data_IF_932338286594
#
_entry.id   IF_932338286594
#
_cell.length_a   1.000
_cell.length_b   1.000
_cell.length_c   1.000
_cell.angle_alpha   90.00
_cell.angle_beta   90.00
_cell.angle_gamma   90.00
#
_symmetry.space_group_name_H-M   'P 1'
#
loop_
_entity.id
_entity.type
_entity.pdbx_description
1 polymer ?
#
# COMPACT_ATOMS: atom_id res chain seq x y z
N UNK A 1 15.95 -34.03 -77.06
CA UNK A 1 15.72 -33.16 -75.94
C UNK A 1 14.97 -33.26 -74.99
N UNK A 2 14.34 -34.39 -74.83
CA UNK A 2 13.39 -34.43 -73.64
C UNK A 2 14.09 -35.25 -72.34
N UNK A 3 15.13 -35.71 -72.65
CA UNK A 3 15.45 -36.73 -71.12
C UNK A 3 16.54 -35.78 -70.19
N UNK A 4 16.59 -34.61 -70.59
CA UNK A 4 17.55 -33.57 -69.23
C UNK A 4 16.86 -32.67 -69.05
N UNK A 5 15.48 -32.54 -68.87
CA UNK A 5 14.54 -32.04 -68.36
C UNK A 5 13.96 -32.44 -67.07
N UNK A 6 13.89 -33.77 -66.90
CA UNK A 6 13.54 -34.94 -66.14
C UNK A 6 14.29 -34.32 -64.49
N UNK A 7 15.85 -34.47 -64.79
CA UNK A 7 16.64 -34.69 -64.21
C UNK A 7 16.77 -33.50 -63.42
N UNK A 8 16.83 -32.32 -63.79
CA UNK A 8 16.83 -31.18 -63.07
C UNK A 8 15.77 -30.70 -62.08
N UNK A 9 14.51 -31.15 -62.63
CA UNK A 9 13.21 -31.11 -61.87
C UNK A 9 13.63 -32.02 -60.65
N UNK A 10 13.44 -33.11 -60.79
CA UNK A 10 14.03 -34.18 -59.61
C UNK A 10 14.82 -33.08 -58.42
N UNK A 11 15.98 -33.01 -58.83
CA UNK A 11 17.22 -32.37 -57.85
C UNK A 11 16.50 -30.84 -57.31
N UNK A 12 15.82 -30.16 -57.97
CA UNK A 12 15.19 -28.85 -57.46
C UNK A 12 14.12 -29.29 -56.48
N UNK A 13 13.00 -30.55 -56.49
CA UNK A 13 12.59 -31.00 -55.28
C UNK A 13 12.99 -31.56 -54.10
N UNK A 14 13.99 -32.25 -54.43
CA UNK A 14 15.11 -32.72 -53.44
C UNK A 14 15.74 -31.75 -52.63
N UNK A 15 15.80 -30.78 -53.09
CA UNK A 15 16.50 -29.60 -52.44
C UNK A 15 15.85 -28.88 -51.11
N UNK A 16 14.79 -28.41 -51.64
CA UNK A 16 13.11 -27.71 -51.12
C UNK A 16 12.81 -28.97 -50.08
N UNK A 17 12.72 -30.19 -49.99
CA UNK A 17 13.06 -31.04 -48.96
C UNK A 17 13.47 -31.02 -47.99
N UNK A 18 15.19 -31.05 -48.31
CA UNK A 18 15.76 -31.13 -47.00
C UNK A 18 16.12 -29.53 -46.19
N UNK A 19 15.41 -28.47 -47.10
CA UNK A 19 15.63 -27.29 -46.18
C UNK A 19 14.66 -27.38 -44.99
N UNK A 20 13.50 -27.95 -45.50
CA UNK A 20 12.18 -27.73 -44.54
C UNK A 20 12.54 -28.92 -42.81
N UNK A 21 13.13 -29.89 -43.32
CA UNK A 21 13.27 -30.70 -41.87
C UNK A 21 14.50 -29.82 -41.22
N UNK A 22 15.36 -28.67 -41.49
CA UNK A 22 16.25 -28.32 -40.68
C UNK A 22 15.76 -26.95 -39.87
N UNK A 23 14.92 -26.50 -40.18
CA UNK A 23 13.94 -25.71 -39.67
C UNK A 23 13.12 -26.15 -38.44
N UNK A 24 12.08 -27.39 -38.52
CA UNK A 24 11.65 -27.36 -37.45
C UNK A 24 12.78 -28.47 -36.25
N UNK A 25 13.86 -28.67 -36.98
CA UNK A 25 14.72 -29.41 -35.66
C UNK A 25 15.45 -28.49 -35.12
N UNK A 26 15.46 -27.08 -35.11
CA UNK A 26 16.41 -25.82 -34.48
C UNK A 26 15.01 -25.18 -33.62
N UNK A 27 13.57 -25.69 -33.67
CA UNK A 27 12.87 -24.86 -33.25
C UNK A 27 11.95 -25.81 -31.85
N UNK A 28 12.29 -26.92 -32.43
CA UNK A 28 11.98 -28.13 -30.74
C UNK A 28 13.50 -27.95 -29.95
N UNK A 29 14.28 -27.76 -29.91
CA UNK A 29 15.92 -27.44 -29.24
C UNK A 29 15.41 -26.40 -28.70
N UNK A 30 15.03 -25.13 -28.82
CA UNK A 30 14.85 -24.32 -28.10
C UNK A 30 14.09 -24.12 -26.95
N UNK A 31 12.74 -24.97 -27.39
CA UNK A 31 11.36 -24.57 -26.03
C UNK A 31 12.06 -25.52 -25.15
N UNK A 32 12.80 -26.87 -25.08
CA UNK A 32 12.97 -27.74 -24.36
C UNK A 32 13.84 -26.89 -22.74
N UNK A 33 14.37 -26.12 -23.42
CA UNK A 33 15.52 -25.68 -22.49
C UNK A 33 15.04 -24.30 -21.98
N UNK A 34 13.78 -23.58 -22.10
CA UNK A 34 12.69 -22.94 -21.70
C UNK A 34 11.46 -23.88 -20.49
N UNK A 35 11.91 -24.94 -20.44
CA UNK A 35 11.17 -25.63 -19.47
C UNK A 35 11.88 -25.49 -17.65
N UNK A 36 10.96 -23.98 -17.38
CA UNK A 36 11.35 -23.93 -15.97
C UNK A 36 10.92 -25.12 -15.29
N UNK A 37 11.60 -25.61 -14.33
CA UNK A 37 11.77 -26.58 -13.23
C UNK A 37 10.36 -27.02 -12.65
N UNK A 38 9.06 -27.41 -13.03
CA UNK A 38 7.99 -27.44 -12.49
C UNK A 38 8.00 -28.35 -11.31
N UNK A 39 8.94 -28.26 -10.64
CA UNK A 39 9.43 -28.32 -8.88
C UNK A 39 8.68 -27.40 -8.17
N UNK A 40 7.15 -27.81 -8.27
CA UNK A 40 5.96 -27.03 -7.24
C UNK A 40 7.15 -27.20 -5.75
N UNK A 41 7.52 -26.28 -5.30
CA UNK A 41 7.63 -26.58 -4.08
C UNK A 41 7.40 -26.87 -2.86
N UNK A 42 7.30 -27.82 -1.96
CA UNK A 42 6.31 -28.35 -1.12
C UNK A 42 5.38 -27.08 -0.57
N UNK A 43 4.28 -27.02 0.12
CA UNK A 43 4.30 -26.00 0.94
C UNK A 43 5.07 -25.45 2.00
N UNK A 44 5.62 -24.08 1.90
CA UNK A 44 6.72 -23.44 2.27
C UNK A 44 6.17 -24.09 3.85
N UNK A 45 6.54 -24.34 4.36
CA UNK A 45 6.04 -24.32 6.11
C UNK A 45 6.16 -23.37 6.75
N UNK A 46 5.39 -22.69 7.31
CA UNK A 46 5.76 -21.25 7.53
C UNK A 46 7.21 -20.99 8.48
N UNK A 47 7.80 -20.34 8.78
CA UNK A 47 9.07 -20.38 9.95
C UNK A 47 8.25 -20.12 11.31
N UNK A 48 8.51 -20.39 12.46
CA UNK A 48 7.82 -19.66 13.91
C UNK A 48 8.02 -18.02 13.67
N UNK A 49 9.02 -17.67 12.86
CA UNK A 49 8.89 -16.35 12.99
C UNK A 49 8.37 -15.62 12.10
N UNK A 50 7.95 -16.12 11.06
CA UNK A 50 7.47 -15.40 10.04
C UNK A 50 5.52 -15.61 10.83
N UNK A 51 5.52 -16.50 11.24
CA UNK A 51 3.72 -16.84 12.18
C UNK A 51 3.85 -15.76 13.28
N UNK A 52 4.79 -15.56 13.97
CA UNK A 52 4.90 -14.27 15.18
C UNK A 52 4.80 -13.12 14.37
N UNK A 53 5.56 -12.95 13.67
CA UNK A 53 5.05 -11.44 13.46
C UNK A 53 3.98 -10.66 11.91
N UNK A 54 3.36 -11.81 12.01
CA UNK A 54 1.98 -11.99 11.03
C UNK A 54 1.03 -12.11 12.33
N UNK A 55 1.17 -12.72 13.14
CA UNK A 55 0.30 -12.48 14.38
C UNK A 55 0.89 -11.55 15.14
N UNK A 56 1.88 -10.68 15.34
CA UNK A 56 2.04 -9.28 15.77
C UNK A 56 1.38 -8.28 14.91
N UNK A 57 1.05 -8.01 13.84
CA UNK A 57 0.16 -7.48 12.75
C UNK A 57 -1.11 -7.29 13.14
N UNK A 58 -1.23 -8.57 14.10
CA UNK A 58 -3.48 -8.65 14.09
C UNK A 58 -3.75 -7.74 15.15
N UNK A 59 -4.62 -7.00 15.32
CA UNK A 59 -5.12 -6.11 16.78
C UNK A 59 -5.60 -7.57 17.40
N UNK A 60 -5.56 -7.25 19.01
CA UNK A 60 -6.14 -7.47 19.75
C UNK A 60 -7.85 -7.47 19.97
N UNK A 61 -8.43 -8.48 20.45
CA UNK A 61 -10.01 -8.22 20.45
C UNK A 61 -10.55 -7.21 20.97
N UNK A 62 -9.84 -6.63 21.90
CA UNK A 62 -9.76 -5.56 22.96
C UNK A 62 -9.28 -4.35 22.76
N UNK A 63 -8.56 -4.49 21.83
CA UNK A 63 -8.05 -3.21 20.66
C UNK A 63 -9.39 -2.67 19.68
N UNK A 64 -9.98 -1.49 20.14
CA UNK A 64 -11.27 -1.59 19.03
C UNK A 64 -10.75 -0.56 17.79
N UNK A 65 -9.70 -0.71 17.14
CA UNK A 65 -9.32 -0.26 16.01
C UNK A 65 -10.34 0.02 15.07
N UNK A 66 -10.12 1.17 14.32
CA UNK A 66 -10.93 2.05 13.54
C UNK A 66 -10.59 1.50 12.33
N UNK A 67 -11.79 0.72 11.66
CA UNK A 67 -12.21 0.53 10.68
C UNK A 67 -13.27 0.53 9.38
N UNK A 68 -12.92 -0.04 7.92
CA UNK A 68 -13.33 0.72 7.13
C UNK A 68 -15.08 -0.24 7.46
N UNK A 69 -16.37 0.69 7.72
CA UNK A 69 -17.25 0.12 7.54
C UNK A 69 -18.14 0.61 6.63
N UNK A 70 -19.46 0.71 5.97
CA UNK A 70 -19.85 1.58 4.94
C UNK A 70 -21.54 1.74 5.87
N UNK A 71 -21.96 2.75 5.65
CA UNK A 71 -21.45 4.47 4.27
C UNK A 71 -20.18 4.71 5.12
N UNK A 72 -18.90 4.74 4.29
CA UNK A 72 -17.63 6.10 4.64
C UNK A 72 -18.12 7.32 3.92
N UNK A 73 -17.47 8.08 5.06
CA UNK A 73 -17.31 9.54 4.57
C UNK A 73 -17.14 9.63 3.18
N UNK A 74 -17.72 10.84 2.08
CA UNK A 74 -16.77 10.91 0.66
C UNK A 74 -16.96 12.53 1.00
N UNK A 75 -15.63 12.76 0.77
CA UNK A 75 -14.91 14.30 0.56
C UNK A 75 -16.05 14.90 -0.04
N UNK A 76 -16.01 16.58 -0.17
CA UNK A 76 -16.41 17.14 -1.07
C UNK A 76 -15.64 17.62 -2.04
N UNK A 77 -15.77 17.92 -2.82
CA UNK A 77 -14.96 18.85 -3.99
C UNK A 77 -14.35 19.90 -3.34
N UNK A 78 -12.78 20.36 -4.35
CA UNK A 78 -12.95 19.59 -5.28
C UNK A 78 -11.80 17.83 -5.02
N UNK A 79 -11.87 17.51 -3.73
CA UNK A 79 -11.02 16.58 -3.35
C UNK A 79 -11.68 15.26 -3.95
N UNK A 80 -11.40 14.11 -4.41
CA UNK A 80 -12.09 12.66 -4.58
C UNK A 80 -12.66 12.31 -3.60
N UNK A 81 -13.79 11.79 -4.06
CA UNK A 81 -15.05 11.58 -3.17
C UNK A 81 -14.64 10.06 -2.18
N UNK A 82 -13.77 9.08 -3.17
CA UNK A 82 -12.82 8.54 -2.18
C UNK A 82 -11.19 8.28 -2.19
N UNK A 83 -10.65 7.76 -1.07
CA UNK A 83 -9.35 8.05 -0.92
C UNK A 83 -8.75 7.84 -1.74
N UNK A 84 -7.35 8.33 -2.06
CA UNK A 84 -6.38 8.49 -2.97
C UNK A 84 -5.72 6.91 -3.47
N UNK A 85 -5.27 6.23 -2.35
CA UNK A 85 -4.97 4.91 -2.59
C UNK A 85 -5.21 3.56 -2.30
N UNK A 86 -5.59 2.97 -2.57
CA UNK A 86 -5.73 1.43 -2.40
C UNK A 86 -4.93 0.97 -0.47
N UNK A 87 -6.24 0.39 -0.28
CA UNK A 87 -6.63 -0.21 0.99
C UNK A 87 -7.06 0.61 2.57
N UNK A 88 -6.95 2.05 1.95
CA UNK A 88 -7.45 2.80 2.74
C UNK A 88 -8.66 3.99 2.62
N UNK A 89 -9.54 4.27 3.32
CA UNK A 89 -10.40 5.10 3.40
C UNK A 89 -10.62 6.30 3.83
N UNK A 90 -11.60 7.17 3.86
CA UNK A 90 -11.99 8.24 4.65
C UNK A 90 -12.58 8.62 5.68
N UNK A 91 -12.56 8.93 6.70
CA UNK A 91 -12.55 8.63 7.98
C UNK A 91 -12.78 10.06 8.46
N UNK A 92 -14.03 10.52 9.07
CA UNK A 92 -14.59 12.13 9.72
C UNK A 92 -15.58 12.69 8.98
N UNK A 93 -15.43 14.12 8.70
CA UNK A 93 -16.64 14.51 8.13
C UNK A 93 -16.23 15.68 7.06
N UNK A 94 -16.95 16.48 6.61
CA UNK A 94 -16.08 17.78 5.73
C UNK A 94 -15.56 18.88 6.34
N UNK A 95 -15.74 18.72 7.28
CA UNK A 95 -15.00 19.59 8.06
C UNK A 95 -13.38 19.53 8.84
N UNK A 96 -13.28 18.15 8.65
CA UNK A 96 -11.88 17.24 9.16
C UNK A 96 -12.37 15.97 9.02
N UNK A 97 -11.26 15.08 8.25
CA UNK A 97 -10.78 14.13 8.25
C UNK A 97 -9.68 13.58 7.82
N UNK A 98 -9.77 12.20 7.82
CA UNK A 98 -8.00 12.10 7.74
C UNK A 98 -8.40 10.36 6.71
N UNK A 99 -7.23 9.99 5.96
CA UNK A 99 -7.14 8.99 5.83
C UNK A 99 -6.60 7.49 5.85
N UNK A 100 -7.24 6.55 6.80
CA UNK A 100 -7.21 5.42 7.67
C UNK A 100 -7.13 3.91 6.83
N UNK A 101 -6.06 3.33 7.15
CA UNK A 101 -6.32 1.60 6.83
C UNK A 101 -7.48 0.87 7.16
N UNK A 102 -8.11 0.13 6.18
CA UNK A 102 -8.99 -0.86 6.45
C UNK A 102 -9.11 -1.44 7.52
N UNK A 103 -7.89 -2.14 8.05
CA UNK A 103 -7.52 -2.66 8.66
C UNK A 103 -7.28 -2.18 10.36
N UNK A 104 -7.21 -1.40 9.83
CA UNK A 104 -7.03 0.22 11.29
C UNK A 104 -5.14 -0.72 12.11
N UNK A 105 -4.72 -0.80 11.22
CA UNK A 105 -3.45 -1.27 11.68
C UNK A 105 -2.27 -0.46 10.99
N UNK A 106 -0.97 -0.09 11.72
CA UNK A 106 -0.47 0.96 11.36
C UNK A 106 1.24 0.39 11.60
N UNK A 107 1.45 -0.87 10.90
CA UNK A 107 2.93 -1.63 10.53
C UNK A 107 4.25 -1.21 10.34
N UNK A 108 5.37 -1.51 10.48
CA UNK A 108 6.53 -1.01 9.65
C UNK A 108 6.91 -0.01 10.13
N UNK A 109 6.44 1.35 11.04
CA UNK A 109 6.12 2.46 10.82
C UNK A 109 8.12 2.47 11.21
N UNK A 110 8.69 3.77 10.62
CA UNK A 110 10.41 4.36 11.01
C UNK A 110 10.22 4.24 12.58
N UNK A 111 11.28 3.57 13.55
CA UNK A 111 12.15 3.58 14.21
C UNK A 111 12.80 4.39 14.77
N UNK A 112 12.80 5.64 16.27
CA UNK A 112 14.13 6.29 16.54
C UNK A 112 14.14 5.69 17.87
N UNK A 113 15.01 6.88 18.43
CA UNK A 113 15.24 6.57 20.17
C UNK A 113 13.91 6.79 20.95
N UNK A 114 13.01 7.48 20.00
CA UNK A 114 11.87 8.04 21.43
C UNK A 114 10.66 7.49 20.82
N UNK A 115 10.50 6.65 19.56
CA UNK A 115 9.77 5.62 19.54
C UNK A 115 9.29 5.40 18.06
N UNK A 116 7.94 4.96 17.60
CA UNK A 116 7.60 4.92 16.18
C UNK A 116 6.57 6.41 15.81
N UNK A 117 7.99 6.98 14.67
CA UNK A 117 7.40 7.77 13.85
C UNK A 117 6.07 7.79 12.69
N UNK A 118 5.29 8.45 12.51
CA UNK A 118 4.25 8.84 11.38
C UNK A 118 4.11 9.72 10.98
N UNK A 119 3.73 10.04 9.69
CA UNK A 119 3.19 11.34 8.87
C UNK A 119 1.43 10.77 8.91
N UNK A 120 0.67 11.76 9.04
CA UNK A 120 -0.19 11.81 8.94
C UNK A 120 -0.56 12.96 8.51
N UNK A 121 -1.57 12.62 7.14
CA UNK A 121 -2.42 13.57 6.46
C UNK A 121 -3.54 14.23 6.82
N UNK A 122 -4.40 15.32 7.22
CA UNK A 122 -5.68 16.01 7.67
C UNK A 122 -6.26 16.71 6.85
N UNK A 123 -7.37 16.61 6.10
CA UNK A 123 -8.25 17.88 5.45
C UNK A 123 -9.10 18.60 6.30
N UNK A 124 -9.37 19.35 5.27
CA UNK A 124 -10.77 20.19 5.49
C UNK A 124 -11.28 20.88 4.79
N UNK A 125 -12.26 20.87 4.32
CA UNK A 125 -13.01 22.37 3.65
C UNK A 125 -12.81 23.55 4.01
N UNK A 126 -12.42 23.83 5.29
CA UNK A 126 -12.33 25.09 6.18
C UNK A 126 -10.60 25.47 5.82
N UNK A 127 -9.77 24.33 5.51
CA UNK A 127 -8.52 25.01 5.12
C UNK A 127 -7.99 25.49 3.91
N UNK A 128 -6.96 26.34 4.53
CA UNK A 128 -6.54 26.88 2.79
C UNK A 128 -4.71 27.29 3.31
N UNK A 129 -4.08 26.27 2.09
CA UNK A 129 -2.81 26.30 2.41
C UNK A 129 -2.42 28.19 2.11
N UNK A 130 -2.56 28.75 1.01
CA UNK A 130 -2.15 30.18 0.92
C UNK A 130 -2.40 30.73 1.81
N UNK A 131 -3.29 31.30 2.87
CA UNK A 131 -3.36 32.05 4.21
C UNK A 131 -2.88 30.62 5.16
N UNK A 132 -2.85 29.81 5.20
CA UNK A 132 -2.64 28.72 6.56
C UNK A 132 -1.21 27.97 6.39
N UNK A 133 -0.28 28.36 5.72
CA UNK A 133 0.65 27.09 5.73
C UNK A 133 1.03 26.49 6.84
N UNK A 134 1.39 26.80 8.39
CA UNK A 134 1.11 26.26 9.45
C UNK A 134 -0.15 26.11 10.22
N UNK A 135 -0.90 25.51 9.39
CA UNK A 135 -2.21 24.97 10.24
C UNK A 135 -2.62 25.33 12.12
N UNK A 136 -3.49 25.82 12.49
CA UNK A 136 -3.63 25.34 13.95
C UNK A 136 -4.61 24.20 14.13
N UNK A 137 -3.44 22.76 13.65
CA UNK A 137 -4.00 21.87 13.96
C UNK A 137 -3.38 21.29 15.29
N UNK A 138 -4.14 20.50 15.61
CA UNK A 138 -3.37 19.51 17.36
C UNK A 138 -3.63 18.30 17.13
N UNK A 139 -2.60 17.52 17.24
CA UNK A 139 -2.90 16.15 17.10
C UNK A 139 -2.45 15.69 18.26
N UNK A 140 -3.58 15.00 18.97
CA UNK A 140 -2.93 14.32 20.42
C UNK A 140 -3.36 12.82 20.47
N UNK A 141 -2.83 11.98 21.46
CA UNK A 141 -3.17 10.21 21.06
C UNK A 141 -2.52 9.65 22.32
N UNK A 142 -3.38 8.57 23.13
CA UNK A 142 -3.10 8.11 24.56
C UNK A 142 -3.05 6.43 24.76
N UNK A 143 -2.53 5.81 24.63
CA UNK A 143 -2.60 4.11 24.76
C UNK A 143 -3.75 3.44 25.35
N UNK A 144 -4.56 2.68 24.75
CA UNK A 144 -5.66 2.19 25.35
C UNK A 144 -5.37 0.61 26.39
N UNK A 145 -4.19 0.33 25.67
CA UNK A 145 -3.84 -1.43 26.07
C UNK A 145 -2.75 -1.08 27.35
N UNK A 146 -2.18 -0.16 27.90
CA UNK A 146 -1.21 -0.04 28.67
C UNK A 146 -0.53 1.10 28.83
N UNK A 147 0.05 1.46 29.85
CA UNK A 147 0.98 2.76 30.15
C UNK A 147 1.89 3.35 29.47
N UNK A 148 1.66 4.32 28.98
CA UNK A 148 2.64 4.64 27.60
C UNK A 148 2.41 6.49 27.99
N UNK A 149 3.54 6.98 28.14
CA UNK A 149 3.58 8.76 27.36
C UNK A 149 2.76 9.11 26.65
N UNK A 150 1.74 9.70 26.57
CA UNK A 150 0.63 10.61 25.29
C UNK A 150 1.95 10.49 24.06
N UNK A 151 0.90 10.59 22.66
CA UNK A 151 2.15 10.66 21.35
C UNK A 151 2.39 12.11 21.68
N UNK A 152 4.04 12.02 21.26
CA UNK A 152 4.13 13.30 20.62
C UNK A 152 4.33 13.49 18.92
N UNK A 153 3.06 14.85 19.20
CA UNK A 153 2.82 16.20 18.11
C UNK A 153 4.23 17.05 17.50
N UNK A 154 4.54 17.00 16.65
CA UNK A 154 5.50 18.22 16.45
C UNK A 154 5.06 19.33 15.54
N UNK A 155 3.93 19.52 15.74
CA UNK A 155 2.78 20.50 15.04
C UNK A 155 2.61 20.38 13.49
N UNK A 156 2.01 21.05 13.06
CA UNK A 156 1.23 21.10 11.48
C UNK A 156 1.98 21.49 10.52
N UNK A 157 1.98 21.33 9.42
CA UNK A 157 2.99 21.86 8.02
C UNK A 157 1.74 21.40 7.08
N UNK A 158 2.03 21.68 6.04
CA UNK A 158 1.05 21.35 4.69
C UNK A 158 1.84 20.38 3.97
N UNK A 159 1.05 19.64 2.80
CA UNK A 159 1.50 18.53 1.81
C UNK A 159 0.64 19.24 0.41
N UNK A 160 0.93 19.34 -0.70
CA UNK A 160 -0.28 19.18 -2.07
C UNK A 160 0.75 18.19 -2.84
N UNK A 161 -0.19 17.69 -3.67
CA UNK A 161 -0.13 16.61 -4.69
C UNK A 161 -1.49 16.54 -5.41
N UNK A 162 -1.13 16.31 -6.59
CA UNK A 162 -2.24 16.17 -8.12
C UNK A 162 -3.41 15.02 -7.63
N UNK A 163 -3.07 14.07 -6.62
CA UNK A 163 -3.65 12.87 -6.38
C UNK A 163 -4.15 13.23 -4.41
N UNK A 164 -4.06 14.00 -3.86
CA UNK A 164 -4.18 14.41 -2.75
C UNK A 164 -4.82 15.67 -2.34
N UNK A 165 -4.74 16.65 -3.69
CA UNK A 165 -5.15 17.60 -3.43
C UNK A 165 -4.30 18.75 -2.27
N UNK A 166 -4.64 19.47 -1.51
CA UNK A 166 -4.22 20.55 -0.35
C UNK A 166 -4.30 19.58 1.05
N UNK A 167 -3.45 19.15 1.85
CA UNK A 167 -3.70 18.72 3.29
C UNK A 167 -3.04 19.42 3.99
N UNK A 168 -3.11 19.46 5.70
CA UNK A 168 -2.47 19.55 6.27
C UNK A 168 -1.64 17.98 6.81
N UNK A 169 -0.48 18.91 6.75
CA UNK A 169 0.45 17.55 7.28
C UNK A 169 1.27 17.51 9.15
N UNK A 170 0.92 16.35 9.42
CA UNK A 170 1.67 16.51 10.68
C UNK A 170 2.74 15.09 10.73
N UNK A 171 3.85 15.31 11.77
CA UNK A 171 4.36 14.66 12.23
C UNK A 171 4.01 13.92 13.53
N UNK A 172 4.23 12.56 13.85
CA UNK A 172 3.83 12.17 14.76
C UNK A 172 4.75 11.14 15.73
N UNK A 173 4.91 10.77 16.79
CA UNK A 173 5.52 9.90 17.50
C UNK A 173 4.99 9.00 18.72
N UNK A 174 4.76 7.81 18.39
CA UNK A 174 4.27 6.79 19.19
C UNK A 174 5.35 6.19 20.02
N UNK A 175 5.21 6.52 21.35
CA UNK A 175 6.23 5.62 22.02
C UNK A 175 6.35 4.57 22.82
N UNK A 176 5.09 3.48 22.14
CA UNK A 176 5.14 2.22 22.02
C UNK A 176 4.62 1.40 21.18
N UNK A 177 4.96 0.42 20.90
CA UNK A 177 3.92 -0.32 20.08
C UNK A 177 2.24 -0.73 20.76
N UNK A 178 1.30 -0.75 20.21
CA UNK A 178 -0.06 -1.10 21.31
C UNK A 178 -1.21 -0.79 20.09
N UNK A 179 -2.24 -0.88 20.64
CA UNK A 179 -3.50 0.14 20.80
C UNK A 179 -3.50 1.66 21.07
N UNK A 180 -3.70 2.29 19.99
CA UNK A 180 -3.65 3.71 20.33
C UNK A 180 -5.06 4.59 19.87
N UNK A 181 -5.76 5.60 20.85
CA UNK A 181 -6.49 6.64 20.53
C UNK A 181 -6.15 7.96 19.94
N UNK A 182 -6.16 7.95 19.09
CA UNK A 182 -5.56 9.56 18.46
C UNK A 182 -6.68 10.60 17.86
N UNK A 183 -6.80 11.79 18.76
CA UNK A 183 -7.66 12.93 18.18
C UNK A 183 -6.97 13.65 17.22
N UNK A 184 -7.59 14.50 16.19
CA UNK A 184 -7.17 15.83 15.92
C UNK A 184 -7.84 16.84 15.87
N UNK A 185 -7.85 17.97 16.39
CA UNK A 185 -8.85 19.49 16.60
C UNK A 185 -8.21 20.10 15.39
N UNK A 186 -8.75 20.95 14.65
CA UNK A 186 -8.83 21.68 13.77
C UNK A 186 -10.16 22.33 13.78
N UNK A 187 -9.95 23.81 13.72
CA UNK A 187 -10.97 24.91 13.93
C UNK A 187 -12.37 24.25 14.72
N UNK A 188 -12.35 23.97 15.69
CA UNK A 188 -13.03 23.30 16.68
C UNK A 188 -13.87 21.74 16.61
N UNK A 189 -13.85 21.86 15.56
CA UNK A 189 -13.40 20.36 14.49
C UNK A 189 -12.74 19.28 15.18
N UNK A 190 -13.65 18.55 15.42
CA UNK A 190 -12.21 16.93 16.03
C UNK A 190 -13.27 15.71 15.73
N UNK A 191 -11.97 14.80 15.32
CA UNK A 191 -12.18 13.37 14.86
C UNK A 191 -11.21 12.56 15.64
N UNK A 192 -11.33 11.46 16.26
CA UNK A 192 -11.24 10.36 17.37
C UNK A 192 -11.19 8.88 16.14
N UNK A 193 -9.81 8.56 16.19
CA UNK A 193 -10.18 6.78 15.66
C UNK A 193 -8.77 6.00 16.58
N UNK A 194 -8.96 4.75 16.49
CA UNK A 194 -8.04 4.01 17.11
C UNK A 194 -7.21 3.19 16.34
N UNK A 195 -6.48 2.79 16.31
CA UNK A 195 -5.09 2.29 15.39
C UNK A 195 -4.07 1.57 16.44
N UNK A 196 -4.15 0.48 15.85
CA UNK A 196 -3.08 -0.97 16.33
C UNK A 196 -1.74 -0.38 15.80
N UNK A 197 -0.91 -0.09 16.38
CA UNK A 197 0.72 0.05 16.26
C UNK A 197 1.21 -1.15 16.26
N UNK A 198 2.05 -1.83 15.40
CA UNK A 198 2.43 -2.98 14.77
C UNK A 198 4.16 -2.71 14.66
N UNK A 199 4.91 -3.74 14.81
CA UNK A 199 6.15 -4.36 14.36
C UNK A 199 6.41 -3.91 12.82
#
# INVERSE_FOLDING_TARGET
MQRRYFTLSILHLAILLVSCTTLLSQETKTLEDYRMPTDIPAPVELTQTVEAEIASRIPPKDCPVTTFSKPTFAAPEPYSPSAPWDGIFWFGSEHLWTALHNDGVWSGLPKTSDGFTQKIMWWSDLYDLSNEPKPALVVTGHRLDGESPDLRFYGATNAMADDIGEAMLTGVEFPTLGCWEVSGEYKKMEITFVVWIAP
#
